data_IF_979443402621
#
_entry.id   IF_979443402621
#
_cell.length_a   1.000
_cell.length_b   1.000
_cell.length_c   1.000
_cell.angle_alpha   90.00
_cell.angle_beta   90.00
_cell.angle_gamma   90.00
#
_symmetry.space_group_name_H-M   'P 1'
#
loop_
_entity.id
_entity.type
_entity.pdbx_description
1 polymer ?
#
# COMPACT_ATOMS: atom_id res chain seq x y z
N UNK A 1 5.60 -9.72 -21.83
CA UNK A 1 4.88 -8.54 -22.64
C UNK A 1 5.16 -7.11 -21.79
N UNK A 2 6.04 -6.63 -21.83
CA UNK A 2 6.33 -5.24 -21.21
C UNK A 2 5.25 -4.44 -21.01
N UNK A 3 4.63 -3.99 -20.30
CA UNK A 3 3.25 -3.48 -20.38
C UNK A 3 3.80 -1.94 -19.84
N UNK A 4 4.14 -1.03 -20.75
CA UNK A 4 4.82 -0.03 -20.02
C UNK A 4 3.72 1.01 -19.14
N UNK A 5 4.29 1.02 -18.11
CA UNK A 5 3.89 1.72 -16.53
C UNK A 5 3.48 2.94 -17.11
N UNK A 6 2.58 3.31 -18.12
CA UNK A 6 2.36 4.85 -18.73
C UNK A 6 1.08 5.22 -17.35
N UNK A 7 2.12 6.27 -16.73
CA UNK A 7 0.16 7.19 -15.89
C UNK A 7 -0.34 7.81 -16.94
N UNK A 8 -1.48 8.47 -16.67
CA UNK A 8 -2.42 8.79 -17.85
C UNK A 8 -2.11 10.05 -18.17
N UNK A 9 -1.00 10.60 -18.07
CA UNK A 9 -0.34 11.73 -18.56
C UNK A 9 0.87 11.63 -19.09
N UNK A 10 0.78 10.41 -19.73
CA UNK A 10 1.72 10.82 -20.85
C UNK A 10 3.34 10.82 -20.27
N UNK A 11 3.66 10.99 -19.21
CA UNK A 11 5.12 11.05 -18.69
C UNK A 11 5.84 9.84 -18.06
N UNK A 12 6.47 9.59 -19.29
CA UNK A 12 7.12 7.84 -19.29
C UNK A 12 8.02 7.65 -18.20
N UNK A 13 7.84 7.32 -17.03
CA UNK A 13 8.22 6.88 -15.73
C UNK A 13 9.44 5.89 -15.59
N UNK A 14 9.85 5.89 -16.99
CA UNK A 14 11.11 5.00 -17.29
C UNK A 14 12.33 5.59 -16.59
N UNK A 15 12.35 6.16 -15.23
CA UNK A 15 13.74 6.55 -14.02
C UNK A 15 13.66 5.18 -13.83
N UNK A 16 15.21 4.82 -14.13
CA UNK A 16 16.04 3.40 -13.95
C UNK A 16 15.76 3.26 -12.67
N UNK A 17 14.80 1.69 -12.29
CA UNK A 17 14.77 1.16 -11.25
C UNK A 17 15.87 0.25 -11.10
N UNK A 18 16.56 0.89 -9.90
CA UNK A 18 18.03 0.30 -9.78
C UNK A 18 17.74 -1.06 -8.49
N UNK A 19 18.06 -2.40 -8.70
CA UNK A 19 18.33 -3.40 -7.38
C UNK A 19 19.25 -2.23 -6.29
N UNK A 20 18.60 -2.43 -5.19
CA UNK A 20 19.26 -1.74 -3.87
C UNK A 20 18.34 -0.43 -3.78
N UNK A 21 17.53 -0.25 -4.55
CA UNK A 21 16.70 1.22 -4.27
C UNK A 21 15.98 0.62 -2.73
N UNK A 22 15.83 2.09 -2.02
CA UNK A 22 14.87 1.57 -1.18
C UNK A 22 13.53 1.55 -1.12
N UNK A 23 12.95 0.94 -0.39
CA UNK A 23 11.30 0.99 -0.77
C UNK A 23 10.52 1.32 0.40
N UNK A 24 9.76 2.04 0.05
CA UNK A 24 8.79 3.06 1.07
C UNK A 24 7.39 2.65 0.81
N UNK A 25 6.74 2.72 1.66
CA UNK A 25 5.09 3.23 1.81
C UNK A 25 4.45 4.26 2.36
N UNK A 26 3.84 5.22 1.28
CA UNK A 26 3.28 6.27 1.97
C UNK A 26 1.56 5.73 2.12
N UNK A 27 0.86 6.46 3.20
CA UNK A 27 -0.42 5.71 3.53
C UNK A 27 -0.24 4.51 4.59
N UNK A 28 -1.29 4.00 4.26
CA UNK A 28 -2.00 2.94 5.32
C UNK A 28 -3.23 1.49 4.86
N UNK A 29 -2.16 0.06 4.73
CA UNK A 29 -2.98 -0.85 4.46
C UNK A 29 -4.33 -0.91 4.42
N UNK A 30 -4.93 -0.83 3.53
CA UNK A 30 -6.64 -1.53 3.35
C UNK A 30 -7.73 0.13 3.58
N UNK A 31 -6.90 0.92 4.18
CA UNK A 31 -7.84 1.91 4.02
C UNK A 31 -9.49 2.21 3.35
N UNK A 32 -9.28 2.30 2.18
CA UNK A 32 -10.36 2.21 1.10
C UNK A 32 -11.12 1.14 1.13
N UNK A 33 -10.99 0.29 1.46
CA UNK A 33 -11.37 -0.74 1.61
C UNK A 33 -12.31 -1.19 3.04
N UNK A 34 -11.47 -0.79 4.20
CA UNK A 34 -12.38 -0.65 5.38
C UNK A 34 -12.86 0.75 5.75
N UNK A 35 -13.12 2.14 4.58
CA UNK A 35 -14.19 3.01 4.98
C UNK A 35 -15.13 2.45 4.28
N UNK A 36 -14.93 1.48 3.41
CA UNK A 36 -15.94 0.98 1.98
C UNK A 36 -17.23 0.30 3.43
N UNK A 37 -16.29 -0.81 4.01
CA UNK A 37 -16.92 -1.67 5.14
C UNK A 37 -17.53 -0.91 6.00
N UNK A 38 -16.92 0.26 6.53
CA UNK A 38 -17.32 0.93 7.80
C UNK A 38 -18.60 2.07 7.20
N UNK A 39 -18.76 2.29 6.17
CA UNK A 39 -20.02 2.82 5.57
C UNK A 39 -20.81 2.55 5.17
N UNK A 40 -21.07 0.44 4.67
CA UNK A 40 -22.15 -0.29 4.05
C UNK A 40 -22.49 -1.01 5.22
N UNK A 41 -21.26 -1.36 6.45
CA UNK A 41 -21.48 -2.45 7.31
C UNK A 41 -22.03 -1.96 8.76
N UNK A 42 -22.39 -0.35 8.74
CA UNK A 42 -22.30 0.32 9.54
C UNK A 42 -23.17 -0.27 10.66
N UNK A 43 -24.97 -1.14 10.30
CA UNK A 43 -25.82 -1.17 11.48
C UNK A 43 -24.76 -2.22 11.93
N UNK A 44 -24.25 -3.42 11.35
CA UNK A 44 -23.59 -4.28 12.16
C UNK A 44 -22.38 -4.06 13.00
N UNK A 45 -21.46 -3.46 12.51
CA UNK A 45 -20.41 -2.68 12.89
C UNK A 45 -21.12 -2.30 14.76
N UNK A 46 -21.75 -1.47 14.56
CA UNK A 46 -22.57 -0.81 15.74
C UNK A 46 -23.08 -1.95 16.88
N UNK A 47 -22.83 -3.59 16.75
CA UNK A 47 -23.29 -4.02 17.73
C UNK A 47 -21.54 -4.25 18.40
N UNK A 48 -20.42 -3.78 17.98
CA UNK A 48 -19.47 -4.27 18.48
C UNK A 48 -18.82 -2.98 18.51
N UNK A 49 -18.60 -2.12 17.72
CA UNK A 49 -17.86 -0.44 18.13
C UNK A 49 -18.67 0.68 18.28
N UNK A 50 -18.16 1.75 18.99
CA UNK A 50 -19.03 2.68 19.16
C UNK A 50 -18.91 4.02 17.63
N UNK A 51 -19.86 4.69 17.36
CA UNK A 51 -20.22 5.45 16.75
C UNK A 51 -18.71 6.20 15.91
N UNK A 52 -18.30 6.81 17.02
CA UNK A 52 -17.08 7.57 16.99
C UNK A 52 -15.74 6.90 16.13
N UNK A 53 -15.70 5.67 16.57
CA UNK A 53 -14.57 4.53 15.89
C UNK A 53 -15.22 4.35 14.53
N UNK A 54 -16.56 4.17 14.30
CA UNK A 54 -17.27 3.77 12.79
C UNK A 54 -17.12 5.15 11.45
N UNK A 55 -17.09 6.03 12.01
CA UNK A 55 -16.70 7.85 12.08
C UNK A 55 -15.36 7.54 11.58
N UNK A 56 -14.28 7.56 12.22
CA UNK A 56 -13.18 7.77 12.02
C UNK A 56 -12.64 6.39 10.77
N UNK A 57 -13.15 5.52 10.59
CA UNK A 57 -12.59 4.47 9.94
C UNK A 57 -13.82 4.54 8.50
N UNK A 58 -14.84 5.69 8.22
CA UNK A 58 -15.38 5.84 7.13
C UNK A 58 -14.77 7.23 6.75
N UNK A 59 -13.83 8.20 7.61
CA UNK A 59 -13.05 9.09 7.28
C UNK A 59 -12.01 8.80 6.16
N UNK A 60 -11.43 7.21 6.26
CA UNK A 60 -10.59 7.10 5.32
C UNK A 60 -10.85 7.27 3.91
N UNK A 61 -12.30 7.49 3.79
CA UNK A 61 -12.81 7.71 2.04
C UNK A 61 -12.25 9.20 1.71
N UNK A 62 -12.44 10.17 2.79
CA UNK A 62 -11.78 11.12 2.14
C UNK A 62 -10.07 11.56 1.57
N UNK A 63 -9.33 10.46 1.44
CA UNK A 63 -8.14 10.33 1.46
C UNK A 63 -7.59 9.46 0.48
N UNK A 64 -8.36 9.21 -0.12
CA UNK A 64 -8.25 8.29 -1.47
C UNK A 64 -7.35 8.70 -2.65
N UNK A 65 -6.68 9.85 -2.61
CA UNK A 65 -6.18 10.27 -3.51
C UNK A 65 -4.37 10.84 -3.08
N UNK A 66 -3.80 9.93 -3.89
CA UNK A 66 -2.16 10.01 -4.37
C UNK A 66 -1.42 11.40 -4.82
N UNK A 67 -2.68 12.29 -5.48
CA UNK A 67 -1.85 13.83 -5.72
C UNK A 67 -0.84 14.51 -4.91
N UNK A 68 -1.09 14.22 -3.29
CA UNK A 68 -0.24 14.89 -2.40
C UNK A 68 1.32 14.38 -2.43
N UNK A 69 1.55 13.16 -2.52
CA UNK A 69 2.27 12.22 -2.83
C UNK A 69 3.13 12.35 -3.98
N UNK A 70 2.65 12.72 -5.23
CA UNK A 70 3.17 13.13 -6.66
C UNK A 70 3.46 14.40 -6.42
N UNK A 71 2.71 15.48 -6.07
CA UNK A 71 3.17 16.90 -6.20
C UNK A 71 4.60 16.84 -4.81
N UNK A 72 4.34 16.28 -3.86
CA UNK A 72 5.93 16.43 -2.76
C UNK A 72 7.00 15.52 -3.78
N UNK A 73 6.71 14.55 -4.22
CA UNK A 73 7.69 14.47 -4.91
C UNK A 73 8.58 14.31 -6.51
N UNK A 74 7.53 15.59 -7.05
CA UNK A 74 7.91 15.96 -8.36
C UNK A 74 9.36 16.09 -8.75
N UNK A 75 10.34 16.76 -7.66
CA UNK A 75 11.89 17.21 -8.51
C UNK A 75 12.75 15.95 -7.50
N UNK A 76 11.90 14.42 -7.27
CA UNK A 76 12.82 13.93 -6.15
C UNK A 76 12.84 12.43 -7.52
N UNK A 77 13.94 11.92 -7.45
CA UNK A 77 14.37 10.58 -8.31
C UNK A 77 13.40 9.22 -7.51
N UNK A 78 12.53 9.13 -8.25
CA UNK A 78 11.39 8.43 -7.08
C UNK A 78 10.54 7.42 -8.31
N UNK A 79 10.00 6.44 -8.39
CA UNK A 79 8.76 5.84 -8.73
C UNK A 79 8.01 5.42 -7.80
N UNK A 80 7.08 6.07 -8.28
CA UNK A 80 5.93 5.69 -7.35
C UNK A 80 4.62 4.94 -8.19
N UNK A 81 4.29 3.95 -7.41
CA UNK A 81 3.81 3.07 -7.84
C UNK A 81 2.01 3.12 -7.01
N UNK A 82 0.99 3.07 -7.61
CA UNK A 82 -0.28 2.93 -6.48
C UNK A 82 -0.48 1.63 -6.22
N UNK A 83 -1.16 1.94 -4.66
CA UNK A 83 -1.67 0.91 -4.20
C UNK A 83 -3.34 0.70 -4.51
N UNK A 84 -3.85 -0.59 -5.01
CA UNK A 84 -5.36 -0.32 -5.20
C UNK A 84 -6.03 -1.27 -4.89
N UNK A 85 -6.54 -2.32 -6.09
CA UNK A 85 -7.88 -3.54 -5.48
C UNK A 85 -6.35 -4.63 -5.33
N UNK A 86 -6.89 -5.69 -4.27
CA UNK A 86 -6.11 -6.92 -3.97
C UNK A 86 -4.51 -6.44 -3.01
N UNK A 87 -5.11 -5.08 -2.24
CA UNK A 87 -4.01 -4.26 -1.26
C UNK A 87 -2.56 -4.32 -2.00
N UNK A 88 -1.87 -3.81 -0.98
CA UNK A 88 -0.17 -3.62 -0.67
C UNK A 88 0.36 -5.18 -1.18
N UNK A 89 -0.50 -6.56 -1.08
CA UNK A 89 0.65 -7.89 -1.12
C UNK A 89 0.21 -7.66 -2.74
N UNK A 90 -0.59 -7.94 -2.90
CA UNK A 90 -0.68 -7.49 -4.20
C UNK A 90 0.05 -6.53 -5.08
N UNK A 91 0.10 -5.22 -4.85
CA UNK A 91 0.81 -4.29 -5.43
C UNK A 91 2.31 -4.49 -5.03
N UNK A 92 3.13 -5.03 -4.10
CA UNK A 92 4.45 -5.80 -3.89
C UNK A 92 4.38 -6.70 -4.98
N UNK A 93 3.94 -7.50 -5.27
CA UNK A 93 4.10 -8.63 -6.33
C UNK A 93 3.80 -8.19 -7.70
N UNK A 94 2.94 -7.11 -7.79
CA UNK A 94 2.77 -6.99 -9.29
C UNK A 94 3.65 -5.30 -9.66
N UNK A 95 4.41 -4.84 -8.68
CA UNK A 95 5.71 -3.97 -8.93
C UNK A 95 6.55 -4.90 -9.37
N UNK A 96 7.44 -5.90 -8.64
CA UNK A 96 8.19 -6.63 -8.64
C UNK A 96 8.42 -7.37 -9.78
N UNK A 97 7.10 -7.45 -10.38
CA UNK A 97 6.96 -8.73 -11.67
C UNK A 97 7.05 -7.23 -12.67
N UNK A 98 6.71 -6.05 -12.97
CA UNK A 98 6.81 -5.00 -13.86
C UNK A 98 8.30 -4.58 -14.17
N UNK A 99 8.86 -4.88 -12.99
CA UNK A 99 10.37 -4.13 -13.22
C UNK A 99 11.76 -5.62 -13.33
N UNK A 100 10.85 -6.66 -13.08
CA UNK A 100 12.10 -7.88 -13.25
C UNK A 100 13.02 -8.02 -11.93
N UNK A 101 12.41 -7.42 -10.72
CA UNK A 101 13.69 -7.47 -9.59
C UNK A 101 13.03 -8.56 -8.45
N UNK A 102 13.80 -8.82 -7.76
CA UNK A 102 13.02 -9.00 -6.21
C UNK A 102 12.96 -7.90 -5.31
N UNK A 103 12.21 -8.44 -3.93
CA UNK A 103 11.84 -7.55 -2.62
C UNK A 103 12.49 -8.55 -1.60
N UNK A 104 12.74 -7.31 -0.93
CA UNK A 104 12.98 -7.98 0.91
C UNK A 104 12.61 -6.82 1.84
N UNK A 105 11.20 -7.68 2.39
CA UNK A 105 10.16 -6.53 2.79
C UNK A 105 10.01 -6.99 4.43
N UNK A 106 9.87 -6.23 5.34
CA UNK A 106 9.80 -6.39 6.57
C UNK A 106 8.32 -6.48 6.52
N UNK A 107 7.27 -6.99 7.02
CA UNK A 107 5.89 -7.08 7.13
C UNK A 107 5.52 -6.29 8.19
N UNK A 108 6.15 -6.24 9.38
CA UNK A 108 6.28 -5.14 10.61
C UNK A 108 6.09 -3.98 10.20
N UNK A 109 6.85 -3.50 8.94
CA UNK A 109 7.19 -1.86 9.06
C UNK A 109 5.75 -1.77 8.02
N UNK A 110 5.07 -2.38 7.29
CA UNK A 110 3.80 -1.89 6.45
C UNK A 110 3.21 -1.28 7.75
N UNK A 111 2.46 0.66 7.15
CA UNK A 111 1.64 0.82 8.40
C UNK A 111 0.04 0.28 7.87
N UNK A 112 -0.35 0.34 9.07
CA UNK A 112 -1.83 -0.05 9.49
C UNK A 112 -2.51 0.40 10.69
N UNK A 113 -3.86 1.00 10.09
CA UNK A 113 -4.19 1.68 11.20
C UNK A 113 -5.00 0.82 11.86
N UNK A 114 -5.78 1.03 13.61
CA UNK A 114 -6.01 0.18 14.08
C UNK A 114 -7.41 0.18 13.73
N UNK A 115 -8.00 0.84 13.39
CA UNK A 115 -9.71 0.98 12.67
C UNK A 115 -9.19 -0.82 11.49
N UNK A 116 -8.23 -0.48 10.60
CA UNK A 116 -8.22 -1.05 9.83
C UNK A 116 -7.83 -2.70 10.51
N UNK A 117 -7.41 -2.94 11.47
CA UNK A 117 -6.70 -4.45 11.92
C UNK A 117 -8.58 -4.91 12.88
N UNK A 118 -8.97 -4.15 13.65
CA UNK A 118 -10.56 -4.16 14.20
C UNK A 118 -11.55 -4.79 13.15
N UNK A 119 -11.81 -3.94 12.17
CA UNK A 119 -12.85 -4.37 11.45
C UNK A 119 -12.61 -5.24 10.31
N UNK A 120 -11.03 -5.47 9.86
CA UNK A 120 -10.72 -6.60 9.36
C UNK A 120 -10.89 -8.20 10.27
N UNK A 121 -10.66 -7.93 10.94
CA UNK A 121 -10.93 -9.14 12.51
C UNK A 121 -12.24 -9.38 12.44
N UNK A 122 -13.24 -8.38 12.43
CA UNK A 122 -14.59 -8.42 12.69
C UNK A 122 -15.37 -9.26 11.79
N UNK A 123 -14.56 -8.72 10.44
CA UNK A 123 -15.47 -9.64 9.34
C UNK A 123 -14.81 -11.01 8.67
N UNK A 124 -13.29 -11.31 9.27
CA UNK A 124 -12.33 -12.22 9.25
C UNK A 124 -12.00 -12.44 7.51
N UNK A 125 -11.46 -11.43 7.35
CA UNK A 125 -10.18 -11.29 6.17
C UNK A 125 -9.07 -10.16 6.65
N UNK A 126 -8.68 -10.37 5.50
CA UNK A 126 -6.67 -9.89 5.50
C UNK A 126 -6.84 -8.31 4.78
N UNK A 127 -6.81 -7.21 6.27
CA UNK A 127 -6.34 -6.33 5.54
C UNK A 127 -4.93 -5.81 4.37
N UNK A 128 -4.15 -6.27 4.39
CA UNK A 128 -3.36 -6.41 3.26
C UNK A 128 -3.52 -6.67 2.14
N UNK A 129 -4.57 -7.20 1.92
CA UNK A 129 -5.58 -8.28 0.63
C UNK A 129 -6.63 -6.88 0.65
N UNK A 130 -6.53 -6.19 1.21
CA UNK A 130 -7.99 -5.28 1.05
C UNK A 130 -7.29 -3.96 0.45
N UNK A 131 -8.12 -3.58 -0.71
CA UNK A 131 -8.32 -2.26 -1.30
C UNK A 131 -7.96 -1.12 -0.59
N UNK A 132 -6.91 -0.52 -1.40
CA UNK A 132 -5.47 0.48 -0.62
C UNK A 132 -5.76 1.58 -1.63
N UNK A 133 -6.20 2.38 -1.95
CA UNK A 133 -6.55 3.28 -2.49
C UNK A 133 -6.10 4.28 -1.71
N UNK A 134 -5.40 5.68 -2.01
CA UNK A 134 -4.91 6.46 -1.39
C UNK A 134 -3.10 5.87 -0.42
N UNK A 135 -2.84 5.31 -0.70
CA UNK A 135 -1.63 4.75 -0.38
C UNK A 135 -0.87 4.11 -1.99
N UNK A 136 0.50 4.66 -1.70
CA UNK A 136 1.55 3.35 -2.53
C UNK A 136 2.60 3.71 -2.19
N UNK A 137 3.39 2.46 -2.72
CA UNK A 137 4.57 2.33 -2.87
C UNK A 137 5.89 3.26 -3.30
N UNK A 138 6.67 3.21 -2.54
CA UNK A 138 7.30 4.35 -3.43
C UNK A 138 9.02 4.02 -3.41
N UNK A 139 9.99 3.76 -4.60
CA UNK A 139 11.29 2.89 -4.34
C UNK A 139 12.15 4.31 -4.98
N UNK A 140 13.18 4.45 -4.31
CA UNK A 140 14.51 5.70 -4.48
C UNK A 140 15.19 5.45 -3.90
N UNK A 141 16.18 5.99 -4.60
CA UNK A 141 17.95 5.44 -3.63
C UNK A 141 18.29 6.67 -2.76
N UNK A 142 17.03 7.69 -2.59
CA UNK A 142 17.40 8.72 -1.70
C UNK A 142 16.11 8.92 -0.55
N UNK A 143 16.00 7.62 0.33
CA UNK A 143 14.55 7.26 0.59
C UNK A 143 14.93 8.36 2.07
N UNK A 144 15.60 8.87 2.38
CA UNK A 144 15.48 10.13 3.22
C UNK A 144 15.36 11.27 2.65
N UNK A 145 15.10 11.92 1.18
CA UNK A 145 15.14 13.16 0.72
C UNK A 145 13.17 12.56 0.92
N UNK A 146 12.86 11.54 0.25
CA UNK A 146 11.71 10.86 -0.15
C UNK A 146 10.78 11.26 1.47
N UNK A 147 11.20 10.54 2.31
CA UNK A 147 10.55 10.84 3.70
C UNK A 147 10.33 12.11 4.08
N UNK A 148 11.54 13.05 3.83
CA UNK A 148 11.01 14.60 4.32
C UNK A 148 10.28 15.30 3.66
N UNK A 149 10.47 15.29 2.27
CA UNK A 149 9.33 15.25 0.80
C UNK A 149 8.04 15.47 1.88
N UNK A 150 7.60 14.33 2.02
CA UNK A 150 5.97 13.80 2.51
C UNK A 150 5.64 14.08 3.78
N UNK A 151 6.60 14.39 4.88
CA UNK A 151 6.24 14.41 5.89
C UNK A 151 5.94 16.52 6.36
N UNK A 152 6.70 17.02 5.25
CA UNK A 152 6.30 18.62 4.69
C UNK A 152 4.90 18.62 4.49
N UNK A 153 4.81 17.88 3.41
CA UNK A 153 3.22 17.42 2.32
C UNK A 153 2.06 16.80 3.79
N UNK A 154 2.48 16.30 5.09
CA UNK A 154 1.55 15.78 6.38
C UNK A 154 1.50 14.43 5.30
N UNK A 155 2.33 14.02 4.98
CA UNK A 155 1.76 12.39 4.17
C UNK A 155 2.69 11.59 5.31
N UNK A 156 2.68 10.65 5.57
CA UNK A 156 2.83 9.37 6.54
C UNK A 156 3.74 8.67 5.61
N UNK A 157 5.04 8.43 5.61
CA UNK A 157 5.64 7.53 4.82
C UNK A 157 6.82 6.78 5.70
N UNK A 158 7.03 5.67 5.25
CA UNK A 158 7.89 4.42 6.29
C UNK A 158 9.07 3.11 5.04
N UNK A 159 9.96 3.52 5.66
CA UNK A 159 10.63 2.60 4.99
C UNK A 159 10.31 0.94 5.27
N UNK A 160 9.52 0.21 4.13
CA UNK A 160 9.52 -1.42 4.53
C UNK A 160 10.36 -2.38 3.67
N UNK A 161 10.84 -2.23 3.34
CA UNK A 161 12.15 -2.78 2.99
C UNK A 161 12.84 -2.21 1.38
N UNK A 162 13.36 -3.45 0.81
CA UNK A 162 14.12 -2.96 -0.45
C UNK A 162 13.94 -3.74 -1.79
N UNK A 163 14.22 -3.18 -3.05
CA UNK A 163 13.89 -4.04 -4.08
C UNK A 163 15.72 -5.02 -4.50
N UNK A 164 15.47 -5.86 -4.35
CA UNK A 164 17.00 -6.89 -4.85
C UNK A 164 17.08 -7.16 -5.97
N UNK A 165 18.68 -7.38 -6.43
CA UNK A 165 19.12 -8.09 -7.73
C UNK A 165 18.39 -9.68 -7.94
N UNK A 166 18.38 -9.98 -6.80
CA UNK A 166 17.67 -11.68 -6.62
C UNK A 166 15.96 -11.74 -7.24
N UNK A 167 15.54 -12.40 -8.22
CA UNK A 167 14.05 -12.62 -8.25
C UNK A 167 12.94 -13.14 -6.98
N UNK A 168 14.01 -12.99 -5.92
CA UNK A 168 13.13 -13.48 -4.93
C UNK A 168 12.11 -12.36 -4.02
N UNK A 169 10.68 -13.03 -3.63
CA UNK A 169 10.03 -11.86 -3.54
C UNK A 169 9.41 -12.52 -2.23
N UNK A 170 10.37 -11.96 -1.06
CA UNK A 170 10.57 -12.11 0.27
C UNK A 170 9.80 -11.18 0.99
N UNK A 171 9.16 -11.53 2.25
CA UNK A 171 8.73 -11.59 3.09
C UNK A 171 8.79 -11.84 4.62
N UNK A 172 9.44 -10.70 5.78
CA UNK A 172 9.80 -11.48 6.81
C UNK A 172 8.85 -10.69 7.71
N UNK A 173 8.59 -11.84 8.68
CA UNK A 173 8.21 -11.41 9.92
C UNK A 173 8.59 -12.02 11.31
N UNK A 174 9.61 -11.85 12.10
CA UNK A 174 10.00 -11.84 13.03
C UNK A 174 11.61 -12.74 12.59
N UNK A 175 11.38 -14.17 13.29
CA UNK A 175 11.98 -14.81 12.80
C UNK A 175 11.64 -15.94 11.54
N UNK A 176 10.25 -15.67 10.58
CA UNK A 176 9.81 -16.21 9.55
C UNK A 176 10.25 -15.55 8.46
N UNK A 177 10.32 -16.49 7.50
CA UNK A 177 10.64 -15.74 5.94
C UNK A 177 9.81 -16.71 5.17
N UNK A 178 9.47 -15.90 4.21
CA UNK A 178 8.06 -16.25 3.43
C UNK A 178 8.43 -15.78 2.21
N UNK A 179 7.85 -16.56 1.35
CA UNK A 179 7.48 -15.84 -0.08
C UNK A 179 6.56 -15.08 -0.64
N UNK A 180 6.41 -14.40 -1.06
CA UNK A 180 4.81 -13.22 -1.66
C UNK A 180 4.61 -14.36 -2.42
N UNK A 181 2.64 -14.20 -2.20
CA UNK A 181 2.15 -14.97 -2.92
C UNK A 181 2.01 -14.35 -4.07
N UNK A 182 1.42 -14.87 -5.64
CA UNK A 182 0.78 -14.20 -6.57
C UNK A 182 -0.32 -13.45 -6.19
N UNK A 183 -0.49 -12.38 -6.76
CA UNK A 183 -1.68 -12.03 -7.07
C UNK A 183 -3.08 -12.60 -6.76
N UNK A 184 -4.14 -12.46 -5.65
CA UNK A 184 -4.90 -13.28 -4.85
C UNK A 184 -6.36 -12.15 -5.31
N UNK A 185 -7.47 -12.29 -5.08
CA UNK A 185 -8.61 -11.89 -5.20
C UNK A 185 -8.97 -10.64 -3.81
N UNK A 186 -9.18 -9.37 -3.82
CA UNK A 186 -9.42 -8.55 -3.37
C UNK A 186 -10.35 -9.07 -1.98
N UNK A 187 -10.51 -8.64 -1.11
CA UNK A 187 -11.23 -9.23 0.63
C UNK A 187 -12.28 -8.44 0.33
N UNK A 188 -12.60 -7.62 0.35
CA UNK A 188 -14.02 -6.93 -0.50
C UNK A 188 -15.01 -7.82 -1.28
N UNK A 189 -14.73 -8.93 -2.04
CA UNK A 189 -15.36 -9.47 -3.11
C UNK A 189 -15.52 -10.51 -2.15
N UNK A 190 -15.11 -11.10 -1.11
CA UNK A 190 -15.82 -12.55 -0.17
C UNK A 190 -16.91 -11.89 0.57
N UNK A 191 -16.83 -10.39 0.92
CA UNK A 191 -17.65 -9.93 1.97
C UNK A 191 -19.52 -9.86 1.16
N UNK A 192 -18.98 -9.36 -0.21
CA UNK A 192 -20.00 -9.29 -0.61
C UNK A 192 -20.97 -10.20 -1.57
N UNK A 193 -20.60 -11.51 -0.88
CA UNK A 193 -21.20 -12.98 -1.07
C UNK A 193 -22.30 -12.90 -0.05
#
# INVERSE_FOLDING_TARGET
ANEDFTDNDGKNQNKTLQAGSTLCMAGHAGMAGIGLLAAYGEDALTKQYTQGFIRQAQQFLDTLSIRPVKEALEDIDACIYPIQEGGVLNALWNYADGIGAGLDIDMRKIPIRQESVEISEFYGINPYLLMGDGACLISSMQPEKVCAALAKAGVSCVVIGQVTKENARVIRRDDEVRYLDKPAQDELVRIRK
#
